data_IF_065194199885
#
_entry.id   IF_065194199885
#
_cell.length_a   1.000
_cell.length_b   1.000
_cell.length_c   1.000
_cell.angle_alpha   90.00
_cell.angle_beta   90.00
_cell.angle_gamma   90.00
#
_symmetry.space_group_name_H-M   'P 1'
#
loop_
_entity.id
_entity.type
_entity.pdbx_description
1 polymer ?
#
# COMPACT_ATOMS: atom_id res chain seq x y z
N UNK A 1 -53.37 21.96 -50.07
CA UNK A 1 -52.35 20.96 -48.92
C UNK A 1 -50.80 22.25 -49.17
N UNK A 2 -50.22 22.95 -48.61
CA UNK A 2 -48.94 23.47 -47.76
C UNK A 2 -49.53 23.55 -46.30
N UNK A 3 -48.80 23.22 -45.73
CA UNK A 3 -48.96 23.90 -43.96
C UNK A 3 -47.65 24.87 -44.25
N UNK A 4 -47.32 26.04 -44.19
CA UNK A 4 -45.98 27.24 -43.23
C UNK A 4 -46.06 27.19 -41.78
N UNK A 5 -44.97 25.96 -41.89
CA UNK A 5 -44.88 25.80 -40.26
C UNK A 5 -43.47 27.07 -40.02
N UNK A 6 -44.10 28.28 -39.31
CA UNK A 6 -43.43 29.26 -38.97
C UNK A 6 -42.56 29.02 -37.55
N UNK A 7 -41.07 28.33 -38.32
CA UNK A 7 -40.45 27.57 -37.02
C UNK A 7 -39.43 28.65 -35.97
N UNK A 8 -39.78 29.04 -34.96
CA UNK A 8 -39.66 30.15 -34.27
C UNK A 8 -37.46 29.72 -34.02
N UNK A 9 -37.34 30.72 -35.24
CA UNK A 9 -35.69 30.42 -35.34
C UNK A 9 -34.91 30.65 -34.45
N UNK A 10 -35.46 31.76 -32.89
CA UNK A 10 -34.48 31.76 -31.58
C UNK A 10 -34.49 30.40 -30.68
N UNK A 11 -35.93 29.86 -30.71
CA UNK A 11 -35.81 28.16 -30.10
C UNK A 11 -34.89 27.34 -30.65
N UNK A 12 -34.67 27.28 -31.80
CA UNK A 12 -33.81 26.63 -32.79
C UNK A 12 -32.55 26.97 -32.63
N UNK A 13 -31.94 27.90 -32.52
CA UNK A 13 -31.21 28.66 -32.09
C UNK A 13 -30.72 28.51 -30.75
N UNK A 14 -31.30 28.33 -29.76
CA UNK A 14 -31.15 28.39 -28.43
C UNK A 14 -30.94 26.30 -27.95
N UNK A 15 -31.57 25.65 -29.01
CA UNK A 15 -31.87 24.38 -28.81
C UNK A 15 -30.42 24.19 -29.08
N UNK A 16 -29.78 24.45 -30.10
CA UNK A 16 -28.53 23.84 -30.85
C UNK A 16 -27.35 24.60 -29.96
N UNK A 17 -27.27 25.84 -29.79
CA UNK A 17 -26.30 26.15 -28.61
C UNK A 17 -26.29 25.30 -27.11
N UNK A 18 -27.47 24.64 -27.13
CA UNK A 18 -27.43 23.79 -25.67
C UNK A 18 -27.23 22.45 -25.82
N UNK A 19 -27.00 21.57 -26.76
CA UNK A 19 -26.78 20.74 -27.51
C UNK A 19 -25.25 20.40 -27.43
N UNK A 20 -24.57 21.70 -28.17
CA UNK A 20 -23.46 22.07 -28.38
C UNK A 20 -22.16 22.20 -27.02
N UNK A 21 -23.22 22.90 -26.12
CA UNK A 21 -22.77 22.98 -24.65
C UNK A 21 -22.72 21.65 -23.90
N UNK A 22 -23.73 20.96 -24.23
CA UNK A 22 -23.53 19.43 -23.59
C UNK A 22 -22.06 18.01 -24.38
N UNK A 23 -22.27 18.88 -25.58
CA UNK A 23 -21.42 17.67 -26.54
C UNK A 23 -20.00 18.20 -25.76
N UNK A 24 -19.35 19.13 -25.64
CA UNK A 24 -18.24 20.01 -25.13
C UNK A 24 -18.34 19.24 -23.52
N UNK A 25 -19.59 19.90 -22.65
CA UNK A 25 -19.46 19.26 -21.05
C UNK A 25 -19.19 17.77 -21.35
N UNK A 26 -19.81 16.57 -22.05
CA UNK A 26 -19.46 15.52 -22.15
C UNK A 26 -17.71 14.96 -22.69
N UNK A 27 -17.70 15.86 -23.84
CA UNK A 27 -15.98 15.37 -24.04
C UNK A 27 -15.02 15.96 -23.04
N UNK A 28 -15.03 17.14 -22.20
CA UNK A 28 -14.27 17.30 -20.83
C UNK A 28 -14.61 16.47 -19.87
N UNK A 29 -15.99 15.81 -19.81
CA UNK A 29 -16.05 14.85 -18.93
C UNK A 29 -15.45 13.81 -19.11
N UNK A 30 -15.24 12.72 -20.52
CA UNK A 30 -14.43 11.80 -21.01
C UNK A 30 -12.89 12.77 -20.76
N UNK A 31 -12.69 13.41 -20.53
CA UNK A 31 -11.53 14.08 -20.09
C UNK A 31 -11.11 13.77 -19.13
N UNK A 32 -11.74 14.40 -17.95
CA UNK A 32 -11.53 14.40 -16.72
C UNK A 32 -11.72 12.79 -16.51
N UNK A 33 -12.78 11.90 -16.64
CA UNK A 33 -12.91 10.13 -16.32
C UNK A 33 -11.94 9.85 -17.02
N UNK A 34 -10.76 10.78 -17.88
CA UNK A 34 -9.76 9.95 -17.50
C UNK A 34 -8.99 9.24 -15.99
N UNK A 35 -9.84 8.41 -15.68
CA UNK A 35 -9.20 7.92 -14.65
C UNK A 35 -9.00 6.42 -15.60
N UNK A 36 -7.82 7.29 -15.91
CA UNK A 36 -6.30 6.30 -16.38
C UNK A 36 -6.28 4.75 -15.87
N UNK A 37 -6.49 3.54 -16.14
CA UNK A 37 -6.45 2.28 -16.22
C UNK A 37 -5.78 1.95 -14.97
N UNK A 38 -4.56 2.50 -14.80
CA UNK A 38 -3.55 2.36 -13.66
C UNK A 38 -4.07 2.63 -12.20
N UNK A 39 -5.05 3.62 -11.73
CA UNK A 39 -5.34 4.15 -10.79
C UNK A 39 -6.43 3.10 -9.84
N UNK A 40 -6.89 1.69 -10.30
CA UNK A 40 -7.82 1.17 -9.84
C UNK A 40 -6.77 -0.80 -9.28
N UNK A 41 -6.15 -0.45 -9.03
CA UNK A 41 -5.48 -1.77 -8.90
C UNK A 41 -5.66 -2.97 -9.98
N UNK A 42 -5.82 -2.19 -10.75
CA UNK A 42 -6.43 -3.26 -12.35
C UNK A 42 -5.13 -4.26 -12.12
N UNK A 43 -4.97 -5.43 -12.31
CA UNK A 43 -3.76 -6.38 -12.39
C UNK A 43 -2.80 -6.01 -14.07
N UNK A 44 -1.51 -5.21 -13.91
CA UNK A 44 -0.77 -4.86 -14.79
C UNK A 44 -0.13 -6.00 -15.41
N UNK A 45 -0.45 -6.62 -16.43
CA UNK A 45 0.62 -7.99 -16.35
C UNK A 45 2.08 -7.76 -16.83
N UNK A 46 2.29 -9.15 -17.30
CA UNK A 46 3.92 -9.23 -16.67
C UNK A 46 4.84 -8.20 -17.51
N UNK A 47 5.43 -7.32 -16.99
CA UNK A 47 6.57 -5.88 -17.51
C UNK A 47 5.68 -5.13 -18.46
N UNK A 48 4.86 -4.40 -17.58
CA UNK A 48 4.18 -3.34 -18.18
C UNK A 48 3.97 -2.12 -16.91
N UNK A 49 4.55 -0.78 -17.68
CA UNK A 49 4.40 0.33 -16.91
C UNK A 49 3.28 1.30 -17.13
N UNK A 50 2.69 2.28 -16.17
CA UNK A 50 1.75 3.13 -16.81
C UNK A 50 2.42 4.55 -16.97
N UNK A 51 2.92 5.24 -18.27
CA UNK A 51 3.09 6.27 -18.24
C UNK A 51 2.65 7.37 -18.17
N UNK A 52 3.05 8.75 -17.92
CA UNK A 52 2.45 10.08 -17.43
C UNK A 52 1.49 10.43 -18.14
N UNK A 53 0.91 9.41 -19.22
CA UNK A 53 -0.31 10.11 -19.91
C UNK A 53 -1.40 8.90 -19.48
N UNK A 54 -1.33 8.46 -18.44
CA UNK A 54 -1.96 7.12 -18.14
C UNK A 54 -2.42 5.53 -18.99
N UNK A 55 -1.26 5.57 -19.80
CA UNK A 55 -0.95 4.64 -20.75
C UNK A 55 -0.30 3.29 -20.44
N UNK A 56 -1.13 2.01 -20.76
CA UNK A 56 0.02 0.80 -20.32
C UNK A 56 0.93 0.65 -21.73
N UNK A 57 2.06 0.58 -20.73
CA UNK A 57 3.32 0.55 -22.18
C UNK A 57 3.61 -0.87 -21.40
N UNK A 58 4.14 -1.84 -22.37
CA UNK A 58 4.49 -3.24 -21.82
C UNK A 58 5.68 -3.63 -22.90
N UNK A 59 6.76 -4.09 -22.04
CA UNK A 59 7.95 -3.70 -22.71
C UNK A 59 8.34 -5.37 -22.94
N UNK A 60 8.58 -5.67 -24.80
CA UNK A 60 8.58 -7.26 -24.93
C UNK A 60 9.73 -7.52 -24.48
N UNK A 61 10.90 -6.86 -24.33
CA UNK A 61 12.18 -7.42 -24.28
C UNK A 61 12.94 -7.18 -22.83
N UNK A 62 13.18 -8.46 -22.14
CA UNK A 62 14.10 -8.77 -21.30
C UNK A 62 15.40 -7.45 -20.47
N UNK A 63 14.48 -7.06 -19.43
CA UNK A 63 15.30 -6.37 -18.41
C UNK A 63 15.28 -7.49 -17.02
N UNK A 64 16.18 -7.98 -16.37
CA UNK A 64 16.18 -8.50 -15.24
C UNK A 64 15.49 -7.65 -14.04
N UNK A 65 14.05 -8.12 -13.74
CA UNK A 65 13.80 -7.62 -12.40
C UNK A 65 13.71 -8.30 -11.80
N UNK A 66 13.50 -8.08 -10.22
CA UNK A 66 13.17 -8.97 -9.32
C UNK A 66 12.40 -9.78 -9.34
N UNK A 67 12.97 -11.30 -9.28
CA UNK A 67 11.48 -12.67 -8.93
C UNK A 67 10.29 -11.94 -9.00
N UNK A 68 9.48 -11.06 -9.41
CA UNK A 68 8.30 -10.70 -9.35
C UNK A 68 7.01 -11.41 -9.11
N UNK A 69 7.22 -12.57 -9.51
CA UNK A 69 6.11 -13.43 -9.48
C UNK A 69 5.43 -13.91 -8.40
N UNK A 70 6.42 -13.82 -7.12
CA UNK A 70 6.05 -14.37 -5.26
C UNK A 70 5.45 -13.11 -4.78
N UNK A 71 5.12 -11.90 -5.32
CA UNK A 71 4.89 -11.05 -4.11
C UNK A 71 3.46 -10.29 -5.09
N UNK A 72 2.74 -9.86 -4.83
CA UNK A 72 1.11 -9.82 -4.95
C UNK A 72 0.56 -8.43 -4.19
N UNK A 73 0.19 -7.55 -5.01
CA UNK A 73 -0.81 -6.11 -4.69
C UNK A 73 -2.18 -6.47 -4.27
N UNK A 74 -2.94 -7.90 -5.21
CA UNK A 74 -4.02 -7.79 -5.09
C UNK A 74 -4.80 -7.90 -3.77
N UNK A 75 -5.77 -7.37 -3.44
CA UNK A 75 -6.47 -7.48 -1.94
C UNK A 75 -5.41 -6.44 -1.02
N UNK A 76 -4.23 -5.94 -0.94
CA UNK A 76 -3.95 -5.24 -0.41
C UNK A 76 -4.09 -3.43 -0.57
N UNK A 77 -4.76 -3.10 0.02
CA UNK A 77 -5.27 -1.27 0.59
C UNK A 77 -3.31 -0.89 0.95
N UNK A 78 -2.87 -0.54 0.19
CA UNK A 78 -1.33 0.22 0.82
C UNK A 78 -1.73 2.07 0.42
N UNK A 79 -1.25 2.52 1.85
CA UNK A 79 -0.98 3.98 1.68
C UNK A 79 0.10 4.13 2.19
N UNK A 80 0.73 5.67 2.26
CA UNK A 80 2.04 6.14 2.52
C UNK A 80 1.79 7.76 2.86
N UNK A 81 2.72 8.17 3.78
CA UNK A 81 2.67 9.58 4.35
C UNK A 81 4.04 9.95 4.34
N UNK A 82 4.30 11.27 4.36
CA UNK A 82 5.68 12.33 4.41
C UNK A 82 5.34 11.88 6.02
N UNK A 83 6.22 12.05 6.69
CA UNK A 83 6.77 12.34 8.07
C UNK A 83 7.72 13.49 8.37
N UNK A 84 8.96 13.19 8.22
CA UNK A 84 9.88 14.37 7.76
C UNK A 84 11.32 14.62 6.99
N UNK A 85 11.97 15.30 6.79
CA UNK A 85 13.35 15.37 6.14
C UNK A 85 14.32 14.41 6.96
N UNK A 86 15.32 13.46 6.51
CA UNK A 86 16.55 12.80 7.14
C UNK A 86 17.57 13.85 7.40
N UNK A 87 17.73 14.66 8.04
CA UNK A 87 19.37 15.24 8.04
C UNK A 87 20.05 14.23 7.83
N UNK A 88 21.50 14.96 6.75
CA UNK A 88 22.20 13.95 6.36
C UNK A 88 22.26 12.65 6.00
N UNK A 89 20.90 12.01 5.74
CA UNK A 89 20.08 10.77 5.21
C UNK A 89 20.93 10.34 3.77
N UNK A 90 21.69 9.21 4.09
CA UNK A 90 21.83 8.07 3.10
C UNK A 90 20.56 7.07 3.16
N UNK A 91 20.37 7.05 1.71
CA UNK A 91 19.36 6.22 1.16
C UNK A 91 19.66 4.84 1.62
N UNK A 92 21.09 4.74 1.19
CA UNK A 92 21.77 2.86 2.13
C UNK A 92 21.36 3.46 3.60
N UNK A 93 21.21 4.07 4.39
CA UNK A 93 21.07 3.83 5.89
C UNK A 93 20.20 3.33 6.37
N UNK A 94 19.91 2.02 6.28
CA UNK A 94 19.26 1.16 7.51
C UNK A 94 17.87 1.53 7.93
N UNK A 95 16.87 2.07 7.47
CA UNK A 95 15.73 2.40 8.91
C UNK A 95 14.34 2.17 8.28
N UNK A 96 14.55 1.11 8.93
CA UNK A 96 12.92 0.14 8.37
C UNK A 96 12.79 0.14 10.37
N UNK A 97 11.43 0.53 10.26
CA UNK A 97 10.85 0.57 11.89
C UNK A 97 9.82 -0.30 11.58
N UNK A 98 9.07 -0.93 12.14
CA UNK A 98 7.52 -1.30 12.69
C UNK A 98 7.11 -0.68 13.58
N UNK A 99 5.93 0.23 13.39
CA UNK A 99 5.46 1.28 14.53
C UNK A 99 4.19 0.42 15.14
N UNK A 100 3.38 -0.87 13.89
CA UNK A 100 2.27 -1.23 15.01
C UNK A 100 1.90 -2.05 13.74
N UNK A 101 1.64 -3.28 14.90
CA UNK A 101 0.66 -4.68 13.72
C UNK A 101 -0.54 -4.54 14.58
N UNK A 102 -1.43 -4.98 13.74
CA UNK A 102 -3.05 -4.92 14.01
C UNK A 102 -3.60 -5.10 13.51
N UNK A 103 -4.21 -6.53 13.82
CA UNK A 103 -5.44 -7.33 13.70
C UNK A 103 -7.06 -6.83 14.32
N UNK A 104 -7.69 -6.56 12.87
CA UNK A 104 -8.53 -5.34 13.39
C UNK A 104 -9.97 -5.77 12.33
N UNK A 105 -10.94 -6.22 12.97
CA UNK A 105 -12.18 -6.58 11.95
C UNK A 105 -11.71 -7.25 10.64
N UNK A 106 -10.69 -8.38 11.02
CA UNK A 106 -10.49 -9.65 10.22
C UNK A 106 -9.83 -9.63 9.31
N UNK A 107 -9.07 -8.25 9.05
CA UNK A 107 -7.86 -8.23 8.24
C UNK A 107 -6.53 -7.50 9.55
N UNK A 108 -5.37 -7.74 8.41
CA UNK A 108 -4.01 -7.47 9.25
C UNK A 108 -3.51 -6.28 8.67
N UNK A 109 -3.42 -5.08 9.74
CA UNK A 109 -2.97 -3.85 9.69
C UNK A 109 -1.26 -3.46 9.78
N UNK A 110 -0.50 -3.41 9.24
CA UNK A 110 1.01 -3.45 9.82
C UNK A 110 1.09 -1.62 9.25
N UNK A 111 2.13 -1.03 9.71
CA UNK A 111 2.61 0.23 9.57
C UNK A 111 4.05 0.27 10.43
N UNK A 112 4.80 0.79 9.14
CA UNK A 112 6.08 1.12 9.35
C UNK A 112 6.61 2.38 8.63
N UNK A 113 7.57 2.62 9.14
CA UNK A 113 8.55 3.70 8.91
C UNK A 113 9.79 3.27 8.37
N UNK A 114 9.64 4.02 7.20
CA UNK A 114 10.94 3.94 6.15
C UNK A 114 11.64 5.07 5.61
N UNK A 115 12.74 4.89 5.46
CA UNK A 115 13.16 6.15 3.91
C UNK A 115 12.80 5.86 2.68
N UNK A 116 12.47 6.80 2.24
CA UNK A 116 11.97 7.29 0.57
C UNK A 116 12.54 8.36 0.45
N UNK A 117 12.83 8.72 -1.13
CA UNK A 117 12.44 10.27 -1.87
C UNK A 117 11.63 10.97 -1.57
N UNK A 118 11.60 12.59 -1.30
CA UNK A 118 10.75 13.55 -1.66
C UNK A 118 11.36 14.41 -2.45
N UNK A 119 10.51 15.44 -2.46
CA UNK A 119 10.57 16.69 -3.32
C UNK A 119 10.76 17.26 -1.80
N UNK A 120 11.13 19.03 -2.77
CA UNK A 120 10.88 20.25 -1.65
C UNK A 120 9.72 20.51 -1.22
N UNK A 121 8.43 20.24 -1.82
CA UNK A 121 7.00 20.40 -1.04
C UNK A 121 6.64 19.22 0.06
N UNK A 122 7.57 18.54 0.52
CA UNK A 122 7.34 17.36 1.34
C UNK A 122 6.52 16.36 0.90
N UNK A 123 6.64 15.92 -0.36
CA UNK A 123 5.77 14.87 -1.08
C UNK A 123 6.92 13.90 -1.59
N UNK A 124 6.20 12.74 -0.76
CA UNK A 124 7.32 11.14 -1.60
C UNK A 124 6.77 11.34 -2.78
N UNK A 125 8.09 10.49 -3.09
CA UNK A 125 7.95 10.39 -4.30
C UNK A 125 6.98 8.95 -4.46
N UNK A 126 5.93 8.49 -5.62
CA UNK A 126 4.77 7.46 -6.14
C UNK A 126 5.37 5.92 -5.59
N UNK A 127 4.70 5.42 -4.39
CA UNK A 127 5.37 4.32 -3.87
C UNK A 127 3.79 3.29 -4.00
N UNK A 128 4.44 2.04 -3.91
CA UNK A 128 3.51 0.96 -4.34
C UNK A 128 3.64 0.20 -3.27
N UNK A 129 2.65 -0.61 -2.46
CA UNK A 129 3.24 -1.87 -1.76
C UNK A 129 2.77 -3.22 -2.42
N UNK A 130 3.92 -4.20 -2.01
CA UNK A 130 3.29 -5.83 -2.01
C UNK A 130 3.94 -6.50 -0.81
N UNK A 131 2.80 -7.92 -1.10
CA UNK A 131 3.39 -8.94 0.01
C UNK A 131 3.39 -9.92 -0.85
N UNK A 132 4.32 -10.82 0.25
CA UNK A 132 4.48 -12.55 -0.16
C UNK A 132 4.01 -13.03 1.35
N UNK A 133 2.78 -13.56 1.18
CA UNK A 133 2.63 -15.15 2.11
C UNK A 133 2.80 -16.36 2.22
N UNK A 134 3.31 -17.00 2.82
CA UNK A 134 3.76 -18.39 2.97
C UNK A 134 3.31 -18.70 4.18
N UNK A 135 3.43 -20.18 4.52
CA UNK A 135 3.01 -20.74 5.42
C UNK A 135 3.29 -20.21 6.98
N UNK A 136 4.50 -19.92 7.47
CA UNK A 136 5.30 -19.54 8.41
C UNK A 136 5.57 -17.73 8.36
N UNK A 137 5.29 -17.24 7.14
CA UNK A 137 6.23 -15.87 6.80
C UNK A 137 4.93 -14.33 5.91
N UNK A 138 5.34 -13.64 6.41
CA UNK A 138 5.04 -12.32 5.67
C UNK A 138 5.66 -11.33 5.30
N UNK A 139 6.17 -11.41 4.05
CA UNK A 139 6.98 -10.25 3.75
C UNK A 139 6.57 -9.36 3.06
N UNK A 140 6.66 -8.39 3.26
CA UNK A 140 6.25 -6.89 2.84
C UNK A 140 7.54 -5.96 1.64
N UNK A 141 7.10 -5.58 0.87
CA UNK A 141 7.97 -4.86 0.46
C UNK A 141 7.55 -3.22 -0.70
N UNK A 142 7.96 -2.30 -0.59
CA UNK A 142 7.74 -1.27 -1.41
C UNK A 142 8.53 -0.93 -2.78
N UNK A 143 7.79 -0.43 -3.89
CA UNK A 143 8.30 -0.53 -4.99
C UNK A 143 8.00 0.96 -4.70
N UNK A 144 9.34 2.24 -5.35
CA UNK A 144 9.38 3.67 -5.30
C UNK A 144 9.43 3.74 -6.29
N UNK A 145 8.89 4.92 -7.39
CA UNK A 145 8.92 5.58 -8.90
C UNK A 145 9.47 6.52 -8.76
N UNK A 146 10.71 6.96 -9.02
CA UNK A 146 11.93 7.73 -8.79
C UNK A 146 11.74 8.44 -10.33
N UNK A 147 11.02 8.53 -11.41
CA UNK A 147 11.50 8.75 -12.86
C UNK A 147 11.29 10.52 -12.61
N UNK A 148 11.03 10.98 -11.62
CA UNK A 148 10.86 12.25 -11.76
C UNK A 148 11.83 12.86 -10.31
N UNK A 149 12.76 13.40 -11.21
CA UNK A 149 14.00 14.20 -10.91
C UNK A 149 13.72 15.11 -9.85
N UNK A 150 12.31 15.63 -9.06
CA UNK A 150 12.16 16.53 -8.28
C UNK A 150 12.11 15.57 -7.01
N UNK A 151 11.93 14.00 -7.24
CA UNK A 151 12.29 13.45 -5.24
C UNK A 151 13.94 13.30 -5.36
N UNK A 152 14.63 14.32 -5.14
CA UNK A 152 15.91 14.45 -4.88
C UNK A 152 16.63 14.45 -3.18
N UNK A 153 15.32 14.34 -2.47
CA UNK A 153 15.81 14.36 -1.03
C UNK A 153 15.23 13.37 -0.17
N UNK A 154 15.94 12.47 0.95
CA UNK A 154 16.32 11.75 1.54
C UNK A 154 15.05 12.27 2.74
N UNK A 155 13.96 11.19 2.97
CA UNK A 155 12.61 11.68 3.86
C UNK A 155 12.22 10.49 4.80
N UNK A 156 12.21 10.45 5.04
CA UNK A 156 11.13 9.63 6.31
C UNK A 156 9.76 9.52 6.12
N UNK A 157 9.25 8.12 5.66
CA UNK A 157 7.72 8.18 5.42
C UNK A 157 7.02 7.06 6.21
N UNK A 158 5.88 7.19 6.66
CA UNK A 158 4.99 6.33 7.33
C UNK A 158 4.28 5.26 6.14
N UNK A 159 4.44 3.79 5.50
CA UNK A 159 3.54 2.90 5.18
C UNK A 159 2.73 2.34 5.39
N UNK A 160 1.27 2.19 5.28
CA UNK A 160 0.14 1.45 6.04
C UNK A 160 -0.01 0.08 4.94
N UNK A 161 -0.15 -0.81 5.31
CA UNK A 161 -0.39 -2.29 4.78
C UNK A 161 -1.27 -2.77 5.24
N UNK A 162 -2.66 -2.82 4.59
CA UNK A 162 -3.81 -3.58 5.29
C UNK A 162 -4.23 -4.35 4.13
N UNK A 163 -4.10 -5.94 4.77
CA UNK A 163 -4.68 -6.86 3.99
C UNK A 163 -5.94 -7.50 4.61
N UNK A 164 -6.74 -7.13 4.12
CA UNK A 164 -7.98 -7.82 3.99
C UNK A 164 -8.16 -9.39 4.09
N UNK A 165 -9.19 -9.85 5.03
CA UNK A 165 -10.09 -11.29 4.67
C UNK A 165 -8.61 -11.93 5.56
N UNK A 166 -7.33 -11.62 6.31
CA UNK A 166 -6.77 -12.14 6.99
C UNK A 166 -7.27 -12.72 8.18
N UNK A 167 -8.14 -13.95 7.74
CA UNK A 167 -8.52 -15.10 8.46
C UNK A 167 -7.64 -16.81 8.69
N UNK A 168 -6.81 -16.33 9.10
CA UNK A 168 -5.98 -18.13 8.94
C UNK A 168 -5.09 -18.55 10.43
N UNK A 169 -5.18 -19.67 10.82
CA UNK A 169 -4.81 -20.28 12.07
C UNK A 169 -3.23 -19.99 11.90
N UNK A 170 -2.41 -18.53 12.73
CA UNK A 170 -1.34 -18.50 13.16
C UNK A 170 -0.59 -19.98 13.61
N UNK A 171 0.15 -20.16 13.50
CA UNK A 171 1.48 -20.86 14.60
C UNK A 171 2.58 -20.09 15.07
N UNK A 172 2.59 -20.27 16.07
CA UNK A 172 3.46 -19.52 17.01
C UNK A 172 5.06 -19.24 16.34
N UNK A 173 5.38 -19.91 14.87
CA UNK A 173 6.63 -19.77 14.04
C UNK A 173 6.03 -18.55 13.31
N UNK A 174 4.67 -17.80 12.90
CA UNK A 174 4.65 -16.77 12.02
C UNK A 174 5.67 -15.68 12.35
N UNK A 175 6.06 -15.02 11.73
CA UNK A 175 6.52 -13.85 11.27
C UNK A 175 6.62 -12.97 10.47
N UNK A 176 6.40 -11.56 10.52
CA UNK A 176 6.46 -10.74 9.63
C UNK A 176 8.01 -9.88 9.36
N UNK A 177 8.26 -9.72 8.21
CA UNK A 177 9.26 -8.74 7.11
C UNK A 177 8.77 -8.05 6.50
N UNK A 178 10.20 -7.18 6.04
CA UNK A 178 10.01 -6.59 5.41
C UNK A 178 11.03 -6.46 4.42
N UNK A 179 11.19 -6.59 3.16
CA UNK A 179 12.12 -6.89 2.14
C UNK A 179 12.30 -5.28 1.18
N UNK A 180 13.76 -4.90 1.12
CA UNK A 180 14.11 -3.62 0.82
C UNK A 180 14.40 -4.06 -0.52
N UNK A 181 14.23 -3.06 -1.76
CA UNK A 181 14.51 -3.38 -3.07
C UNK A 181 16.04 -3.97 -2.93
N UNK A 182 17.02 -4.07 -2.35
CA UNK A 182 18.47 -4.49 -2.04
C UNK A 182 18.16 -5.80 -1.45
N UNK A 183 17.20 -6.47 -1.27
CA UNK A 183 17.04 -7.94 -0.99
C UNK A 183 17.41 -8.10 0.87
N UNK A 184 17.37 -6.87 1.47
CA UNK A 184 17.49 -7.12 2.73
C UNK A 184 16.60 -7.32 3.34
N UNK A 185 16.24 -8.03 3.92
CA UNK A 185 15.41 -8.39 5.43
C UNK A 185 15.31 -8.04 6.43
N UNK A 186 14.44 -7.30 7.06
CA UNK A 186 13.79 -6.58 8.01
C UNK A 186 12.69 -7.20 9.13
N UNK A 187 13.39 -8.27 10.13
CA UNK A 187 12.64 -8.27 10.97
C UNK A 187 11.60 -7.63 11.70
N UNK A 188 10.15 -8.08 11.60
CA UNK A 188 9.22 -7.14 12.46
C UNK A 188 9.63 -7.37 14.21
N UNK A 189 10.18 -8.46 14.69
CA UNK A 189 10.25 -8.68 15.85
C UNK A 189 8.71 -9.34 16.56
N UNK A 190 7.86 -9.35 15.96
CA UNK A 190 6.54 -10.07 16.55
C UNK A 190 6.32 -11.18 16.75
N UNK A 191 5.70 -11.22 18.39
CA UNK A 191 5.39 -12.58 18.30
C UNK A 191 4.17 -13.17 18.26
N UNK A 192 3.82 -14.44 17.88
CA UNK A 192 2.28 -15.42 17.58
C UNK A 192 2.34 -15.96 18.72
N UNK A 193 1.00 -16.25 19.34
CA UNK A 193 0.97 -16.78 20.72
C UNK A 193 -0.64 -16.58 20.16
N UNK A 194 -0.64 -17.74 20.86
CA UNK A 194 -2.67 -18.66 20.86
C UNK A 194 -3.08 -18.21 19.39
N UNK A 195 -2.70 -17.69 18.09
CA UNK A 195 -2.96 -17.15 17.02
C UNK A 195 -3.31 -15.77 16.89
N UNK A 196 -2.93 -14.96 18.06
CA UNK A 196 -2.64 -13.75 17.82
C UNK A 196 -1.11 -12.87 17.40
N UNK A 197 -1.29 -12.02 16.60
CA UNK A 197 0.23 -11.69 16.23
C UNK A 197 0.64 -10.58 17.26
N UNK A 198 1.19 -10.04 18.30
CA UNK A 198 1.51 -8.95 18.94
C UNK A 198 3.11 -8.56 18.53
N UNK A 199 3.05 -7.45 18.94
CA UNK A 199 4.37 -6.26 18.73
C UNK A 199 5.36 -6.17 19.67
N UNK A 200 6.99 -6.42 19.24
CA UNK A 200 7.96 -6.26 20.13
C UNK A 200 7.53 -5.21 21.15
N UNK A 201 7.66 -5.83 22.71
CA UNK A 201 7.69 -4.96 23.73
C UNK A 201 6.18 -5.20 24.51
N UNK A 202 5.05 -5.40 23.70
CA UNK A 202 3.74 -6.33 24.08
C UNK A 202 3.80 -7.15 25.28
N UNK A 203 2.46 -6.76 26.15
CA UNK A 203 2.36 -7.57 27.57
C UNK A 203 1.01 -8.27 27.30
N UNK A 204 0.72 -9.44 27.70
CA UNK A 204 -0.27 -9.79 27.07
C UNK A 204 -1.00 -11.15 28.25
N UNK A 205 -2.34 -11.74 28.23
CA UNK A 205 -2.28 -12.91 29.13
C UNK A 205 -2.70 -13.67 28.31
N UNK A 206 -2.20 -14.90 28.82
CA UNK A 206 -2.69 -16.58 28.10
C UNK A 206 -4.49 -16.47 28.03
N UNK A 207 -4.90 -16.87 27.49
CA UNK A 207 -6.40 -17.56 26.55
C UNK A 207 -7.02 -18.21 28.31
N UNK A 208 -6.07 -18.98 29.08
CA UNK A 208 -6.85 -19.57 30.05
C UNK A 208 -6.29 -18.33 31.47
N UNK A 209 -5.77 -17.40 31.28
CA UNK A 209 -5.77 -16.20 32.35
C UNK A 209 -4.10 -16.73 33.03
N UNK A 210 -3.83 -18.06 33.17
CA UNK A 210 -2.74 -18.30 33.70
C UNK A 210 -1.26 -18.03 33.90
N UNK A 211 -1.07 -16.78 32.50
CA UNK A 211 0.36 -16.52 32.01
C UNK A 211 0.43 -15.28 31.66
N UNK A 212 1.29 -14.70 32.46
CA UNK A 212 1.59 -13.58 32.17
C UNK A 212 2.80 -13.56 31.18
N UNK A 213 2.78 -12.66 29.68
CA UNK A 213 3.17 -12.90 28.62
C UNK A 213 3.66 -11.89 28.23
N UNK A 214 5.35 -11.56 27.79
CA UNK A 214 5.91 -10.51 26.86
C UNK A 214 6.58 -10.88 26.01
N UNK A 215 6.18 -10.15 24.71
CA UNK A 215 6.80 -10.09 23.40
C UNK A 215 7.96 -9.59 23.10
N UNK A 216 9.38 -9.90 23.31
CA UNK A 216 10.76 -9.45 23.17
C UNK A 216 11.46 -9.80 22.24
N UNK A 217 12.07 -9.31 21.34
CA UNK A 217 12.68 -9.60 20.47
C UNK A 217 11.75 -10.69 19.56
N UNK A 218 11.04 -11.17 19.18
CA UNK A 218 10.54 -11.76 18.91
C UNK A 218 9.71 -13.22 18.93
N UNK A 219 10.17 -13.55 20.65
CA UNK A 219 10.02 -14.18 21.68
C UNK A 219 9.25 -13.76 22.81
N UNK A 220 7.70 -14.81 22.79
CA UNK A 220 7.34 -14.72 23.75
C UNK A 220 8.00 -15.14 25.39
N UNK A 221 7.89 -14.23 26.33
CA UNK A 221 8.43 -14.87 27.46
C UNK A 221 7.59 -15.12 28.48
N UNK A 222 6.40 -15.92 29.13
CA UNK A 222 5.68 -16.34 29.47
C UNK A 222 5.80 -16.63 30.98
N UNK A 223 5.62 -15.84 32.28
CA UNK A 223 5.36 -15.91 33.78
C UNK A 223 4.33 -16.80 33.98
N UNK A 224 4.13 -17.49 35.16
CA UNK A 224 2.84 -17.98 35.74
C UNK A 224 2.30 -17.10 36.49
N UNK A 225 0.98 -16.96 36.45
CA UNK A 225 0.80 -16.39 37.68
C UNK A 225 0.64 -16.98 39.35
N UNK A 226 0.44 -16.50 40.06
CA UNK A 226 0.83 -16.61 41.84
C UNK A 226 -0.81 -16.74 41.90
N UNK A 227 -1.97 -16.80 41.16
CA UNK A 227 -3.18 -17.22 40.92
C UNK A 227 -3.28 -18.71 40.96
N UNK A 228 -2.97 -19.24 39.73
CA UNK A 228 -2.84 -20.41 39.39
C UNK A 228 -1.77 -21.52 39.78
N UNK A 229 -1.25 -20.51 40.79
CA UNK A 229 -0.34 -21.91 41.99
C UNK A 229 -1.09 -21.95 42.69
N UNK A 230 -1.96 -23.56 42.78
CA UNK A 230 -2.31 -24.34 43.35
C UNK A 230 -1.24 -25.01 44.60
#
# INVERSE_FOLDING_TARGET
>A
MKSKWYANWLIIITFCLLFSSIGIFIVSLQDSIGMKKCVNGSDLGENCICNNEGVVVCDEQNAQSIVSSEFVSTGLLFSYNFLNFVEGGDLEAKNVKFVDISQLGGGLKITLETNSLCNEDSISAPQIGFYKLEEDRLTLTIGTNVLDESFNKVCLTEGSFYIGNFNRELNDKFKIYYQDEFDSIYPANNCTYEGYIRNDGDVYNSSDGCFLCQCKSGKSSCEKENSCLK
#
